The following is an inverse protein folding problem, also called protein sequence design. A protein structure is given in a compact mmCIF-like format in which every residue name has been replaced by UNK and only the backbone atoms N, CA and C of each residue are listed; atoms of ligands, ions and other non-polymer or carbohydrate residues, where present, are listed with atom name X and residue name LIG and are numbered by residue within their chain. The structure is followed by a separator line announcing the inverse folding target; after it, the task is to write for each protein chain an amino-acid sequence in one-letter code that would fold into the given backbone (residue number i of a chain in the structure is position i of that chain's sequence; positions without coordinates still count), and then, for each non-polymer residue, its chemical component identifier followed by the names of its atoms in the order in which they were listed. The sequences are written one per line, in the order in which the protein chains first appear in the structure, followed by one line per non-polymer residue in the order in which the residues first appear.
data_IF_033846327176
#
_entry.id   IF_033846327176
#
_cell.length_a   1.000
_cell.length_b   1.000
_cell.length_c   1.000
_cell.angle_alpha   90.00
_cell.angle_beta   90.00
_cell.angle_gamma   90.00
#
_symmetry.space_group_name_H-M   'P 1'
#
loop_
_entity.id
_entity.type
_entity.pdbx_description
1 polymer ?
#
# COMPACT_ATOMS: atom_id res chain seq x y z
N UNK A 1 25.08 26.84 -14.55
CA UNK A 1 23.98 26.01 -14.70
C UNK A 1 24.61 24.96 -14.29
N UNK A 2 23.90 24.01 -13.17
CA UNK A 2 24.61 22.92 -12.71
C UNK A 2 23.59 21.89 -13.79
N UNK A 3 24.67 20.97 -14.55
CA UNK A 3 24.23 20.04 -15.31
C UNK A 3 24.31 18.62 -14.50
N UNK A 4 22.82 18.19 -14.08
CA UNK A 4 22.52 16.88 -13.65
C UNK A 4 22.76 15.91 -14.62
N UNK A 5 23.74 14.77 -13.91
CA UNK A 5 23.88 13.57 -14.48
C UNK A 5 22.66 12.76 -15.01
N UNK A 6 22.73 11.88 -15.87
CA UNK A 6 21.52 11.29 -16.50
C UNK A 6 21.40 9.89 -15.56
N UNK A 7 22.13 10.13 -14.74
CA UNK A 7 22.15 8.88 -13.81
C UNK A 7 20.76 8.89 -13.00
N UNK A 8 20.99 10.30 -12.58
CA UNK A 8 20.79 11.13 -11.55
C UNK A 8 18.81 11.48 -11.70
N UNK A 9 18.71 11.11 -12.57
CA UNK A 9 17.17 11.60 -13.40
C UNK A 9 16.62 10.42 -13.33
N UNK A 10 17.69 9.24 -13.81
CA UNK A 10 16.24 8.16 -13.58
C UNK A 10 16.34 7.30 -12.00
N UNK A 11 17.03 7.62 -11.25
CA UNK A 11 16.39 7.25 -9.60
C UNK A 11 15.27 8.42 -9.46
N UNK A 12 16.16 9.64 -9.64
CA UNK A 12 14.67 10.82 -9.38
C UNK A 12 13.39 10.51 -9.81
N UNK A 13 13.40 10.16 -11.19
CA UNK A 13 12.44 9.37 -11.91
C UNK A 13 11.90 8.04 -11.03
N UNK A 14 12.31 7.49 -10.81
CA UNK A 14 11.72 6.00 -9.89
C UNK A 14 11.36 6.13 -8.51
N UNK A 15 12.17 6.73 -7.83
CA UNK A 15 11.61 7.57 -6.16
C UNK A 15 10.26 8.14 -6.68
N UNK A 16 10.27 9.35 -7.71
CA UNK A 16 9.29 10.09 -7.98
C UNK A 16 7.64 9.06 -8.07
N UNK A 17 7.94 8.32 -8.80
CA UNK A 17 7.35 7.45 -9.70
C UNK A 17 6.60 6.40 -8.66
N UNK A 18 7.54 5.62 -7.61
CA UNK A 18 7.20 4.77 -6.67
C UNK A 18 6.63 6.00 -5.34
N UNK A 19 6.82 7.25 -5.30
CA UNK A 19 5.83 8.10 -4.17
C UNK A 19 4.65 8.59 -5.11
N UNK A 20 4.31 8.70 -6.49
CA UNK A 20 2.90 8.94 -7.12
C UNK A 20 2.13 7.52 -6.84
N UNK A 21 3.02 6.47 -6.95
CA UNK A 21 2.21 5.28 -6.66
C UNK A 21 1.90 4.81 -5.36
N UNK A 22 2.98 5.04 -4.04
CA UNK A 22 2.81 4.49 -2.92
C UNK A 22 1.90 5.01 -2.17
N UNK A 23 0.79 5.96 -2.61
CA UNK A 23 -0.38 6.24 -2.00
C UNK A 23 -1.56 6.88 -2.78
N UNK A 24 -1.34 5.65 -3.63
CA UNK A 24 -3.04 5.25 -4.11
C UNK A 24 -3.81 4.63 -3.07
N UNK A 25 -4.62 5.12 -2.20
CA UNK A 25 -5.57 4.68 -1.61
C UNK A 25 -6.63 4.01 -2.54
N UNK A 26 -6.26 2.26 -2.95
CA UNK A 26 -7.11 2.11 -3.82
C UNK A 26 -8.48 3.03 -3.86
N UNK A 27 -8.98 4.22 -4.28
CA UNK A 27 -10.35 4.53 -4.46
C UNK A 27 -11.71 3.42 -4.82
N UNK A 28 -12.12 3.00 -3.93
CA UNK A 28 -12.98 2.03 -4.39
C UNK A 28 -14.22 2.65 -4.71
N UNK A 29 -15.36 2.12 -6.01
CA UNK A 29 -16.86 2.97 -6.11
C UNK A 29 -17.49 2.00 -5.44
N UNK A 30 -18.34 2.25 -4.71
CA UNK A 30 -19.50 1.47 -4.32
C UNK A 30 -21.10 1.52 -4.90
N UNK A 31 -21.84 0.25 -4.83
CA UNK A 31 -22.81 0.77 -5.26
C UNK A 31 -23.70 0.95 -3.59
N UNK A 32 -24.42 1.83 -3.97
CA UNK A 32 -25.08 2.90 -2.72
C UNK A 32 -26.55 2.79 -2.73
N UNK A 33 -27.30 2.65 -1.47
CA UNK A 33 -28.71 2.07 -1.91
C UNK A 33 -29.22 2.33 -0.39
N UNK A 34 -30.23 2.98 0.08
CA UNK A 34 -30.67 2.73 1.43
C UNK A 34 -30.93 3.79 2.24
N UNK A 35 -31.45 3.62 3.34
CA UNK A 35 -31.81 5.25 4.37
C UNK A 35 -30.54 5.17 5.07
N UNK A 36 -29.56 3.91 5.88
CA UNK A 36 -28.29 4.49 6.20
C UNK A 36 -26.83 4.73 5.38
N UNK A 37 -27.08 5.04 4.39
CA UNK A 37 -26.01 5.04 3.06
C UNK A 37 -25.86 6.26 3.16
N UNK A 38 -24.41 6.87 2.69
CA UNK A 38 -24.09 8.27 2.89
C UNK A 38 -24.00 8.47 1.15
N UNK A 39 -24.62 8.49 0.47
CA UNK A 39 -24.63 8.43 -1.27
C UNK A 39 -24.72 9.79 -1.67
N UNK A 40 -23.75 9.76 -2.87
CA UNK A 40 -22.98 11.28 -2.76
C UNK A 40 -23.63 11.56 -3.95
N UNK A 41 -23.94 10.28 -4.91
CA UNK A 41 -24.14 10.47 -5.88
C UNK A 41 -25.82 9.55 -6.26
N UNK A 42 -26.19 9.40 -7.71
CA UNK A 42 -27.46 8.62 -7.92
C UNK A 42 -27.87 7.39 -7.55
N UNK A 43 -26.82 6.50 -7.29
CA UNK A 43 -26.62 5.09 -6.50
C UNK A 43 -25.37 4.51 -6.29
N UNK A 44 -24.53 4.97 -6.06
CA UNK A 44 -23.16 5.14 -5.80
C UNK A 44 -22.07 6.02 -4.94
N UNK A 45 -21.13 5.46 -4.18
CA UNK A 45 -19.90 6.58 -3.67
C UNK A 45 -18.95 6.33 -3.57
N UNK A 46 -17.93 6.87 -4.19
CA UNK A 46 -16.61 7.17 -4.57
C UNK A 46 -15.49 7.49 -3.57
N UNK A 47 -14.06 6.85 -3.66
CA UNK A 47 -13.40 6.98 -2.62
C UNK A 47 -13.14 6.48 -1.40
N UNK A 48 -13.50 5.16 -1.53
CA UNK A 48 -14.14 4.50 -0.20
C UNK A 48 -12.71 3.34 -0.35
N UNK A 49 -12.57 3.31 1.34
CA UNK A 49 -11.87 2.23 1.84
C UNK A 49 -12.22 0.73 1.26
N UNK A 50 -13.31 0.83 1.32
CA UNK A 50 -14.48 -0.67 1.72
C UNK A 50 -15.93 -0.51 1.22
N UNK A 51 -16.36 -1.18 0.33
CA UNK A 51 -17.81 -1.28 0.25
C UNK A 51 -18.63 -1.96 1.78
N UNK A 52 -20.15 -1.74 1.95
CA UNK A 52 -20.52 -2.29 2.79
C UNK A 52 -22.11 -3.01 2.15
N UNK A 53 -22.55 -3.90 2.58
CA UNK A 53 -24.04 -4.17 2.95
C UNK A 53 -24.23 -4.44 4.25
N UNK A 54 -25.20 -4.00 4.60
CA UNK A 54 -25.45 -3.96 5.76
C UNK A 54 -27.81 -4.38 6.28
N UNK A 55 -27.86 -5.34 6.68
CA UNK A 55 -28.98 -6.52 6.70
C UNK A 55 -29.08 -6.15 7.95
N UNK A 56 -30.88 -5.96 7.87
CA UNK A 56 -31.59 -5.62 9.48
C UNK A 56 -32.52 -6.75 9.25
N UNK A 57 -32.33 -7.78 10.18
CA UNK A 57 -33.24 -8.31 10.72
C UNK A 57 -34.46 -7.91 11.45
N UNK A 58 -35.82 -7.74 11.45
CA UNK A 58 -36.70 -7.27 12.38
C UNK A 58 -37.63 -8.02 12.77
N UNK A 59 -38.27 -8.38 14.00
CA UNK A 59 -38.41 -8.99 14.51
C UNK A 59 -40.27 -8.86 13.86
N UNK A 60 -41.08 -7.79 13.71
CA UNK A 60 -42.25 -7.56 13.13
C UNK A 60 -42.28 -6.73 11.89
N UNK A 61 -41.43 -6.58 11.24
CA UNK A 61 -41.15 -5.93 9.92
C UNK A 61 -40.51 -6.42 8.94
N UNK A 62 -40.44 -6.27 7.48
CA UNK A 62 -40.08 -6.95 6.83
C UNK A 62 -38.28 -6.52 6.91
N UNK A 63 -37.53 -7.41 6.34
CA UNK A 63 -35.90 -7.30 6.52
C UNK A 63 -35.70 -6.01 5.69
N UNK A 64 -34.46 -5.13 6.26
CA UNK A 64 -34.05 -4.06 5.64
C UNK A 64 -32.79 -4.06 4.99
N UNK A 65 -32.28 -3.76 4.16
CA UNK A 65 -31.23 -4.01 3.73
C UNK A 65 -30.08 -3.00 2.74
N UNK A 66 -29.40 -2.21 3.21
CA UNK A 66 -28.48 -0.95 2.94
C UNK A 66 -27.15 -1.70 2.27
N UNK A 67 -26.73 -0.39 1.38
CA UNK A 67 -25.73 -0.54 0.64
C UNK A 67 -24.71 0.42 0.45
N UNK A 68 -23.20 1.04 0.74
CA UNK A 68 -22.72 2.08 0.89
C UNK A 68 -21.37 1.59 1.07
N UNK A 69 -20.68 3.05 1.28
CA UNK A 69 -19.34 2.89 1.14
C UNK A 69 -18.76 3.30 2.68
N UNK A 70 -17.53 2.60 3.38
CA UNK A 70 -16.86 2.97 4.30
C UNK A 70 -15.50 3.49 3.77
N UNK A 71 -15.59 5.31 4.27
CA UNK A 71 -13.84 5.87 3.87
C UNK A 71 -13.12 6.20 5.34
N UNK A 72 -12.33 6.20 5.26
CA UNK A 72 -11.31 6.23 6.23
C UNK A 72 -11.09 7.59 6.83
N UNK A 73 -12.50 8.22 6.97
CA UNK A 73 -12.04 9.91 7.62
C UNK A 73 -12.13 9.90 8.82
N UNK A 74 -10.73 10.23 9.09
CA UNK A 74 -10.46 10.57 10.53
C UNK A 74 -9.88 9.55 11.85
N UNK A 75 -9.45 8.29 11.65
CA UNK A 75 -9.04 6.97 11.96
C UNK A 75 -9.81 7.02 13.13
N UNK A 76 -11.40 7.40 13.93
CA UNK A 76 -11.71 6.73 14.83
C UNK A 76 -12.62 5.67 14.13
N UNK A 77 -12.78 4.96 13.44
CA UNK A 77 -13.31 3.60 13.52
C UNK A 77 -12.39 2.82 12.47
N UNK A 78 -11.97 1.91 12.83
CA UNK A 78 -11.69 0.91 11.92
C UNK A 78 -12.21 0.11 11.38
N UNK A 79 -12.75 0.17 10.01
CA UNK A 79 -13.51 -0.82 9.21
C UNK A 79 -13.24 -2.01 9.64
N UNK A 80 -12.10 -2.17 9.67
CA UNK A 80 -11.99 -4.18 10.19
C UNK A 80 -13.25 -4.50 11.30
N UNK A 81 -13.25 -3.72 12.08
CA UNK A 81 -13.69 -3.75 13.18
C UNK A 81 -15.66 -4.26 13.22
N UNK A 82 -15.81 -3.80 11.87
CA UNK A 82 -17.75 -3.22 11.63
C UNK A 82 -17.60 -4.18 10.94
N UNK A 83 -16.75 -4.95 9.98
CA UNK A 83 -17.25 -5.90 8.91
C UNK A 83 -16.55 -7.59 9.40
N UNK A 84 -17.96 -8.16 9.00
CA UNK A 84 -18.31 -9.62 9.43
C UNK A 84 -18.52 -9.77 10.58
N UNK A 85 -19.20 -8.43 10.92
CA UNK A 85 -19.83 -8.69 12.72
C UNK A 85 -21.60 -9.11 12.62
N UNK A 86 -22.13 -9.47 13.61
CA UNK A 86 -23.37 -9.36 13.60
C UNK A 86 -23.43 -8.29 15.23
N UNK A 87 -24.43 -8.12 15.17
CA UNK A 87 -24.95 -6.81 15.97
C UNK A 87 -26.72 -7.07 16.20
N UNK A 88 -26.64 -7.90 17.38
CA UNK A 88 -28.40 -7.87 18.15
C UNK A 88 -28.30 -6.77 18.84
N UNK A 89 -29.39 -6.15 18.73
CA UNK A 89 -29.90 -5.53 19.75
C UNK A 89 -31.16 -6.00 20.03
N UNK A 90 -31.75 -5.80 21.14
CA UNK A 90 -32.62 -6.76 22.00
C UNK A 90 -33.43 -7.67 21.02
N UNK A 91 -34.39 -7.63 19.89
CA UNK A 91 -35.14 -8.76 18.95
C UNK A 91 -34.65 -8.79 17.81
N UNK A 92 -34.04 -7.62 17.44
CA UNK A 92 -33.82 -7.51 15.88
C UNK A 92 -31.84 -7.57 16.10
N UNK A 93 -31.56 -8.08 14.72
CA UNK A 93 -30.02 -8.88 14.40
C UNK A 93 -29.76 -7.89 13.07
N UNK A 94 -28.48 -7.28 13.36
CA UNK A 94 -27.89 -6.72 12.50
C UNK A 94 -26.71 -6.98 11.61
N UNK A 95 -26.51 -7.33 10.52
CA UNK A 95 -25.14 -7.98 10.13
C UNK A 95 -24.59 -7.20 9.14
N UNK A 96 -22.97 -6.63 9.36
CA UNK A 96 -22.09 -6.07 8.33
C UNK A 96 -21.69 -7.09 7.66
N UNK A 97 -21.65 -6.90 6.07
CA UNK A 97 -20.55 -7.38 5.55
C UNK A 97 -19.77 -6.55 4.75
N UNK A 98 -18.55 -7.14 4.40
CA UNK A 98 -17.98 -5.78 3.67
C UNK A 98 -16.88 -6.56 2.49
N UNK A 99 -16.53 -5.87 1.85
CA UNK A 99 -15.30 -6.08 0.55
C UNK A 99 -14.66 -5.22 0.23
N UNK A 100 -14.01 -5.72 -0.34
CA UNK A 100 -12.56 -4.03 -0.97
C UNK A 100 -11.74 -4.59 -2.43
N UNK A 101 -12.30 -5.76 -2.81
CA UNK A 101 -11.19 -6.24 -3.88
C UNK A 101 -11.41 -5.83 -5.09
N UNK A 102 -12.51 -5.18 -5.50
CA UNK A 102 -12.90 -4.73 -6.95
C UNK A 102 -14.20 -3.23 -6.79
N UNK A 103 -14.18 -2.50 -7.34
CA UNK A 103 -15.26 -2.12 -8.00
C UNK A 103 -17.03 -2.40 -8.09
N UNK A 104 -17.72 -2.08 -6.77
CA UNK A 104 -19.42 -2.33 -6.90
C UNK A 104 -19.38 -4.11 -6.15
N UNK A 105 -18.49 -3.95 -5.60
CA UNK A 105 -17.89 -5.67 -4.83
C UNK A 105 -19.01 -6.39 -4.07
N UNK A 106 -20.23 -5.07 -3.63
CA UNK A 106 -20.84 -5.06 -2.30
C UNK A 106 -22.37 -6.03 -3.23
N UNK A 107 -22.76 -5.70 -4.46
CA UNK A 107 -23.72 -6.16 -5.27
C UNK A 107 -23.57 -7.93 -5.38
N UNK A 108 -22.30 -8.52 -4.90
CA UNK A 108 -22.28 -9.94 -5.01
C UNK A 108 -22.15 -10.45 -3.67
N UNK A 109 -21.89 -9.77 -3.02
CA UNK A 109 -22.46 -10.23 -0.90
C UNK A 109 -23.90 -11.16 -0.55
N UNK A 110 -23.67 -11.90 -0.85
CA UNK A 110 -24.76 -12.88 -0.30
C UNK A 110 -25.36 -12.56 1.19
N UNK A 111 -26.70 -12.12 1.05
CA UNK A 111 -27.55 -11.74 2.41
C UNK A 111 -27.27 -13.36 3.31
N UNK A 112 -26.86 -13.25 4.98
CA UNK A 112 -27.11 -14.66 5.41
C UNK A 112 -28.14 -15.20 5.79
N UNK A 113 -28.44 -16.31 6.03
CA UNK A 113 -29.38 -16.40 6.49
C UNK A 113 -30.11 -16.10 7.72
N UNK A 114 -31.03 -16.07 8.26
CA UNK A 114 -31.63 -16.15 9.53
C UNK A 114 -31.23 -16.87 10.38
N UNK A 115 -30.41 -16.85 11.41
CA UNK A 115 -30.32 -17.69 12.63
C UNK A 115 -31.58 -18.12 13.70
N UNK A 116 -32.16 -18.57 13.36
CA UNK A 116 -33.57 -18.85 14.30
C UNK A 116 -33.11 -20.06 14.74
N UNK A 117 -32.98 -19.94 16.57
CA UNK A 117 -32.88 -20.83 17.35
C UNK A 117 -34.09 -21.74 17.27
N UNK A 118 -33.93 -23.20 17.95
CA UNK A 118 -34.12 -24.02 17.33
C UNK A 118 -35.90 -24.41 17.28
N UNK A 119 -36.22 -24.78 16.24
CA UNK A 119 -37.44 -25.28 16.16
C UNK A 119 -37.31 -26.68 16.09
N UNK A 120 -38.12 -27.45 16.63
CA UNK A 120 -38.64 -28.89 17.27
C UNK A 120 -39.39 -28.90 16.01
N UNK A 121 -38.99 -29.52 15.23
CA UNK A 121 -40.57 -30.66 14.56
C UNK A 121 -39.63 -31.64 13.70
N UNK A 122 -40.22 -32.98 13.78
CA UNK A 122 -39.91 -34.27 13.48
C UNK A 122 -40.43 -34.53 12.06
N UNK A 123 -39.85 -34.99 11.22
CA UNK A 123 -40.04 -36.27 10.55
C UNK A 123 -38.93 -36.28 9.36
N UNK A 124 -38.25 -37.65 9.13
CA UNK A 124 -36.89 -37.63 8.04
C UNK A 124 -37.05 -37.46 7.00
N UNK A 125 -36.88 -36.89 6.01
CA UNK A 125 -37.28 -37.26 4.66
C UNK A 125 -35.31 -37.30 3.84
N UNK A 126 -35.27 -38.74 3.13
CA UNK A 126 -34.31 -39.07 2.90
C UNK A 126 -33.69 -37.75 2.14
N UNK A 127 -32.39 -37.74 1.58
CA UNK A 127 -31.20 -36.85 1.40
C UNK A 127 -31.55 -37.44 0.06
N UNK A 128 -31.84 -36.81 -0.92
CA UNK A 128 -31.22 -37.27 -2.56
C UNK A 128 -29.82 -36.09 -3.22
N UNK A 129 -29.01 -36.84 -3.36
CA UNK A 129 -27.55 -36.02 -3.34
C UNK A 129 -27.53 -35.47 -4.09
N UNK A 130 -28.35 -33.87 -4.29
CA UNK A 130 -27.92 -32.77 -5.32
C UNK A 130 -26.20 -32.50 -4.82
N UNK A 131 -25.32 -32.52 -5.56
CA UNK A 131 -24.47 -31.53 -5.54
C UNK A 131 -24.29 -30.12 -5.36
N UNK A 132 -23.95 -29.62 -4.49
CA UNK A 132 -23.78 -28.08 -4.32
C UNK A 132 -22.26 -28.01 -3.74
N UNK A 133 -21.52 -27.45 -4.51
CA UNK A 133 -20.44 -27.15 -4.54
C UNK A 133 -20.01 -26.36 -3.44
N UNK A 134 -19.58 -27.04 -2.07
CA UNK A 134 -18.95 -26.31 -0.79
C UNK A 134 -18.09 -25.40 -1.05
N UNK A 135 -18.35 -24.16 -0.79
CA UNK A 135 -17.86 -22.59 -0.78
C UNK A 135 -16.36 -23.11 -0.18
N UNK A 136 -15.25 -23.25 -0.83
CA UNK A 136 -14.18 -23.32 -0.32
C UNK A 136 -13.89 -22.12 0.40
N UNK A 137 -13.74 -21.98 1.83
CA UNK A 137 -12.83 -21.19 2.66
C UNK A 137 -11.62 -20.91 2.16
N UNK A 138 -11.58 -19.96 1.12
CA UNK A 138 -10.52 -18.95 0.75
C UNK A 138 -9.63 -18.09 2.19
N UNK A 139 -9.15 -18.89 2.68
CA UNK A 139 -7.94 -18.50 3.78
C UNK A 139 -6.68 -17.48 2.58
N UNK A 140 -7.28 -16.18 3.18
CA UNK A 140 -6.11 -15.55 2.37
C UNK A 140 -4.59 -16.12 2.19
N UNK A 141 -3.84 -17.03 2.45
CA UNK A 141 -2.78 -17.60 2.71
C UNK A 141 -1.78 -16.77 1.31
N UNK A 142 -2.20 -15.66 1.81
CA UNK A 142 -0.35 -14.95 1.12
C UNK A 142 0.33 -15.91 1.53
N UNK A 143 1.03 -16.59 -0.02
CA UNK A 143 1.77 -17.18 -0.02
C UNK A 143 3.36 -16.32 0.51
N UNK A 144 4.06 -16.91 1.79
CA UNK A 144 5.08 -16.71 2.10
C UNK A 144 5.82 -16.41 1.02
N UNK A 145 6.46 -16.95 0.11
CA UNK A 145 6.92 -16.72 -0.43
C UNK A 145 6.61 -15.34 -1.37
N UNK A 146 5.52 -14.53 -1.90
CA UNK A 146 4.59 -13.03 -2.23
C UNK A 146 5.46 -12.52 -0.74
N UNK A 147 5.51 -12.67 -0.05
CA UNK A 147 5.70 -11.62 1.06
C UNK A 147 7.37 -11.48 1.10
N UNK A 148 8.00 -13.01 1.03
CA UNK A 148 9.18 -12.89 0.80
C UNK A 148 9.89 -11.92 -0.53
N UNK A 149 9.10 -12.19 -1.67
CA UNK A 149 9.22 -11.51 -2.96
C UNK A 149 9.27 -9.92 -2.62
N UNK A 150 7.98 -9.24 -1.90
CA UNK A 150 8.11 -8.11 -2.03
C UNK A 150 8.97 -7.53 -1.22
N UNK A 151 9.15 -7.75 -0.18
CA UNK A 151 10.19 -6.87 0.91
C UNK A 151 11.79 -7.35 0.96
N UNK A 152 12.17 -8.95 0.15
CA UNK A 152 13.75 -8.88 0.43
C UNK A 152 14.29 -8.50 -1.22
N UNK A 153 13.63 -8.37 -1.96
CA UNK A 153 14.00 -8.00 -3.23
C UNK A 153 14.03 -6.50 -3.01
N UNK A 154 13.46 -5.96 -2.63
CA UNK A 154 13.07 -4.19 -2.83
C UNK A 154 14.86 -3.82 -2.07
N UNK A 155 14.92 -4.40 -0.69
CA UNK A 155 15.59 -3.93 0.69
C UNK A 155 16.98 -4.64 -0.17
N UNK A 156 17.32 -5.46 -0.33
CA UNK A 156 18.38 -6.05 -1.06
C UNK A 156 18.66 -4.87 -2.21
N UNK A 157 17.91 -4.31 -3.26
CA UNK A 157 17.90 -3.34 -4.45
C UNK A 157 18.30 -1.70 -4.20
N UNK A 158 17.78 -1.75 -2.71
CA UNK A 158 17.70 -0.07 -1.51
C UNK A 158 19.18 -0.52 -1.25
N UNK A 159 19.75 -1.75 -0.68
CA UNK A 159 21.30 -1.82 0.06
C UNK A 159 22.39 -1.58 -0.90
N UNK A 160 22.43 -2.40 -1.91
CA UNK A 160 22.82 -2.72 -3.19
C UNK A 160 23.65 -1.24 -3.59
N UNK A 161 22.13 0.08 -3.62
CA UNK A 161 22.11 1.31 -3.91
C UNK A 161 22.96 2.11 -3.22
N UNK A 162 22.32 2.48 -2.02
CA UNK A 162 22.87 2.88 -0.71
C UNK A 162 24.99 2.29 -0.30
N UNK A 163 24.95 1.18 -0.97
CA UNK A 163 26.88 0.60 -0.86
C UNK A 163 27.22 1.47 -2.37
N UNK A 164 26.56 1.42 -3.83
CA UNK A 164 26.98 2.10 -4.62
C UNK A 164 27.43 3.80 -4.20
N UNK A 165 26.26 4.70 -3.35
CA UNK A 165 26.18 5.19 -3.50
C UNK A 165 28.06 6.16 -2.47
N UNK A 166 27.81 5.19 -1.24
CA UNK A 166 29.34 5.14 -0.35
C UNK A 166 30.18 4.99 -1.25
N UNK A 167 30.64 3.85 -1.95
CA UNK A 167 31.32 3.91 -2.83
C UNK A 167 31.82 4.92 -3.94
N UNK A 168 30.99 5.41 -4.69
CA UNK A 168 31.14 6.75 -5.20
C UNK A 168 31.70 7.78 -4.04
N UNK A 169 31.23 8.08 -3.20
CA UNK A 169 31.34 9.17 -2.54
C UNK A 169 32.87 8.71 -1.93
N UNK A 170 33.25 7.61 -1.42
CA UNK A 170 34.62 6.82 -1.20
C UNK A 170 35.84 7.33 -2.33
N UNK A 171 35.22 6.96 -3.78
CA UNK A 171 35.70 6.94 -4.84
C UNK A 171 36.16 8.63 -5.19
N UNK A 172 35.03 9.42 -4.96
CA UNK A 172 35.32 10.86 -4.88
C UNK A 172 36.23 11.41 -4.17
N UNK A 173 36.30 10.98 -2.74
CA UNK A 173 37.52 11.63 -1.72
C UNK A 173 38.62 11.22 -2.36
N UNK A 174 38.93 10.15 -2.52
CA UNK A 174 40.07 9.09 -3.16
C UNK A 174 40.63 10.25 -3.99
N UNK A 175 39.76 10.29 -5.08
CA UNK A 175 40.28 11.10 -6.34
C UNK A 175 40.91 12.75 -5.75
N UNK A 176 39.71 13.56 -5.02
CA UNK A 176 40.23 14.61 -4.11
C UNK A 176 41.35 14.91 -3.54
N UNK A 177 41.71 13.69 -2.82
CA UNK A 177 42.84 13.36 -1.84
C UNK A 177 44.38 13.77 -3.18
N UNK A 178 44.09 12.61 -4.08
CA UNK A 178 45.29 12.35 -4.71
C UNK A 178 45.70 13.18 -5.75
N UNK A 179 44.83 14.20 -6.16
CA UNK A 179 44.37 15.16 -6.92
C UNK A 179 45.15 16.95 -6.29
N UNK A 180 45.06 16.93 -4.92
CA UNK A 180 45.71 17.50 -3.83
C UNK A 180 47.12 17.19 -3.89
N UNK A 181 47.75 15.98 -3.72
CA UNK A 181 49.14 15.44 -3.75
C UNK A 181 49.76 15.54 -5.21
N UNK A 182 49.62 15.54 -6.54
CA UNK A 182 49.96 16.14 -7.77
C UNK A 182 49.85 17.64 -7.98
N UNK A 183 49.24 18.53 -6.99
CA UNK A 183 49.28 19.74 -7.02
C UNK A 183 50.69 20.46 -6.32
N UNK A 184 50.63 19.54 -4.94
CA UNK A 184 51.66 19.98 -4.48
C UNK A 184 53.18 19.86 -5.06
N UNK A 185 53.06 18.42 -5.43
CA UNK A 185 54.54 17.80 -6.25
C UNK A 185 54.91 19.47 -6.82
N UNK A 186 53.90 19.56 -7.79
CA UNK A 186 54.21 20.36 -9.08
C UNK A 186 54.60 22.07 -8.62
N UNK A 187 54.12 22.59 -7.48
CA UNK A 187 54.63 24.00 -6.70
C UNK A 187 55.77 23.60 -6.04
N UNK A 188 56.28 22.27 -5.71
CA UNK A 188 57.45 21.90 -4.92
C UNK A 188 58.07 22.49 -5.55
N UNK A 189 57.99 21.32 -7.21
CA UNK A 189 59.11 21.50 -8.44
C UNK A 189 59.58 22.74 -8.68
N UNK A 190 58.56 23.67 -9.62
CA UNK A 190 58.89 24.78 -9.70
C UNK A 190 58.99 26.11 -8.87
N UNK A 191 58.91 25.74 -7.47
CA UNK A 191 59.55 26.76 -6.36
C UNK A 191 60.66 26.44 -5.91
N UNK A 192 61.73 25.07 -6.20
CA UNK A 192 62.81 24.93 -6.38
C UNK A 192 63.88 25.45 -7.80
N UNK A 193 63.68 25.92 -8.96
CA UNK A 193 63.98 26.42 -10.09
C UNK A 193 64.16 27.91 -9.79
N UNK A 194 63.03 28.06 -9.02
CA UNK A 194 62.91 30.05 -8.59
C UNK A 194 64.51 30.35 -7.97
N UNK A 195 64.34 29.60 -6.80
CA UNK A 195 65.19 29.91 -5.60
C UNK A 195 66.77 29.91 -6.53
N UNK A 196 66.92 29.03 -7.05
CA UNK A 196 68.15 28.63 -8.18
C UNK A 196 68.62 30.39 -8.85
N UNK A 197 67.60 30.92 -9.50
CA UNK A 197 67.57 32.13 -10.33
C UNK A 197 68.34 33.17 -9.73
N UNK A 198 67.54 33.35 -8.47
CA UNK A 198 67.71 34.48 -7.30
C UNK A 198 69.01 34.82 -7.31
N UNK A 199 69.93 33.28 -6.50
CA UNK A 199 71.20 33.75 -6.65
C UNK A 199 72.22 34.04 -7.93
N UNK A 200 72.12 33.98 -8.76
CA UNK A 200 73.23 34.47 -10.32
C UNK A 200 73.02 35.50 -10.40
N UNK A 201 72.71 37.08 -9.68
CA UNK A 201 72.28 37.82 -10.64
C UNK A 201 72.73 39.12 -9.89
N UNK A 202 73.99 38.69 -8.81
CA UNK A 202 74.30 40.23 -7.87
C UNK A 202 75.78 39.67 -8.11
N UNK A 203 76.46 39.87 -9.24
CA UNK A 203 77.73 40.74 -9.08
C UNK A 203 78.18 41.06 -10.17
N UNK A 204 77.91 42.73 -10.15
CA UNK A 204 78.08 43.64 -11.05
C UNK A 204 78.30 44.94 -10.44
#
# INVERSE_FOLDING_TARGET
MPRIRPEMRLVLAFTLMSLLLGEGAWALTCHCHGEGSACISENNCTGATLCYLRVIYQQDRDSYVDYGCIDDFGGLINPSLICNRTMSHGRDETHFLCCGDYDFCNKDLSIPPRESGPSSSSSPVTPTPTHSPTPEKQENKISLWLLLIVTIIPTIFILNLILCILLGIHLRQYHRIRTREQRQSEVRSTGSDQIQFVNSTTCT
#
